data_IF_194903165663
#
_entry.id   IF_194903165663
#
_cell.length_a   1.000
_cell.length_b   1.000
_cell.length_c   1.000
_cell.angle_alpha   90.00
_cell.angle_beta   90.00
_cell.angle_gamma   90.00
#
_symmetry.space_group_name_H-M   'P 1'
#
loop_
_entity.id
_entity.type
_entity.pdbx_description
1 polymer ?
#
# COMPACT_ATOMS: atom_id res chain seq x y z
N UNK A 1 16.89 1.67 0.29
CA UNK A 1 15.87 2.45 0.12
C UNK A 1 16.22 3.47 -0.04
N UNK A 2 15.88 4.50 -1.44
CA UNK A 2 15.96 6.02 -1.60
C UNK A 2 15.00 6.53 -0.80
N UNK A 3 14.72 8.09 -0.55
CA UNK A 3 13.79 8.96 -0.05
C UNK A 3 12.78 8.86 -1.16
N UNK A 4 12.71 8.66 -2.34
CA UNK A 4 11.83 8.81 -3.32
C UNK A 4 11.05 7.66 -3.55
N UNK A 5 12.23 6.51 -3.48
CA UNK A 5 11.16 5.22 -3.50
C UNK A 5 10.31 5.15 -2.04
N UNK A 6 10.84 5.80 -0.65
CA UNK A 6 9.69 5.34 0.25
C UNK A 6 9.04 6.54 0.26
N UNK A 7 8.90 7.58 -0.80
CA UNK A 7 7.79 8.49 -0.65
C UNK A 7 6.69 7.88 -1.55
N UNK A 8 7.39 7.20 -2.86
CA UNK A 8 5.94 6.14 -3.61
C UNK A 8 5.77 4.89 -3.30
N UNK A 9 6.25 4.75 -2.08
CA UNK A 9 5.62 3.03 -1.50
C UNK A 9 4.85 3.66 -0.24
N UNK A 10 5.07 4.63 0.30
CA UNK A 10 4.51 5.47 1.22
C UNK A 10 3.33 5.97 0.89
N UNK A 11 3.07 7.06 -0.03
CA UNK A 11 1.76 7.63 -1.23
C UNK A 11 0.72 6.10 -1.30
N UNK A 12 1.56 4.78 -1.99
CA UNK A 12 0.70 3.72 -2.23
C UNK A 12 -0.11 2.84 -0.63
N UNK A 13 0.91 3.35 0.19
CA UNK A 13 0.61 2.66 1.43
C UNK A 13 -0.75 3.25 1.92
N UNK A 14 -0.86 4.96 1.93
CA UNK A 14 -1.77 5.80 2.56
C UNK A 14 -3.07 5.50 2.00
N UNK A 15 -2.90 5.43 0.01
CA UNK A 15 -4.11 5.09 -0.60
C UNK A 15 -5.08 3.54 0.26
N UNK A 16 -4.10 2.39 0.14
CA UNK A 16 -4.01 1.33 0.71
C UNK A 16 -5.16 1.26 1.68
N UNK A 17 -4.22 1.82 2.86
CA UNK A 17 -5.29 1.94 4.16
C UNK A 17 -6.36 2.73 4.42
N UNK A 18 -6.54 3.92 3.25
CA UNK A 18 -7.95 4.64 2.83
C UNK A 18 -8.72 3.20 2.25
N UNK A 19 -8.32 2.69 1.27
CA UNK A 19 -9.46 1.61 0.66
C UNK A 19 -9.76 0.31 1.99
N UNK A 20 -8.61 -0.21 2.65
CA UNK A 20 -9.08 -0.75 3.89
C UNK A 20 -10.09 -0.66 4.46
N UNK A 21 -9.87 0.99 5.01
CA UNK A 21 -10.61 1.47 6.05
C UNK A 21 -12.08 1.87 5.75
N UNK A 22 -12.37 2.25 4.11
CA UNK A 22 -13.29 2.49 3.39
C UNK A 22 -14.20 0.96 3.34
N UNK A 23 -13.15 -0.32 2.74
CA UNK A 23 -13.94 -1.68 2.77
C UNK A 23 -14.83 -2.28 4.26
N UNK A 24 -13.77 -1.48 5.21
CA UNK A 24 -14.49 -2.22 6.72
C UNK A 24 -15.68 -1.43 7.07
N UNK A 25 -16.20 -0.14 6.21
CA UNK A 25 -17.14 0.16 6.48
C UNK A 25 -18.10 0.52 5.27
N UNK A 26 -18.05 -0.16 4.44
CA UNK A 26 -18.37 -0.62 3.13
C UNK A 26 -18.96 0.76 2.32
N UNK A 27 -17.81 1.95 2.51
CA UNK A 27 -17.85 2.77 1.63
C UNK A 27 -17.32 2.63 0.79
N UNK A 28 -17.91 3.49 -0.75
CA UNK A 28 -17.79 3.71 -1.95
C UNK A 28 -16.72 5.29 -2.30
N UNK A 29 -15.47 4.96 -2.99
CA UNK A 29 -14.92 6.05 -3.62
C UNK A 29 -16.12 7.25 -3.38
N UNK A 30 -16.97 6.97 -4.16
CA UNK A 30 -17.97 7.83 -5.00
C UNK A 30 -18.93 8.32 -3.58
N UNK A 31 -19.03 7.65 -2.51
CA UNK A 31 -19.73 7.96 -1.46
C UNK A 31 -19.43 9.02 -0.06
N UNK A 32 -17.74 8.35 -0.22
CA UNK A 32 -16.70 8.93 0.30
C UNK A 32 -16.86 10.67 -0.07
N UNK A 33 -16.15 10.87 -1.32
CA UNK A 33 -16.20 11.73 -2.45
C UNK A 33 -17.46 13.18 -1.88
N UNK A 34 -18.78 12.26 -1.68
CA UNK A 34 -20.40 12.71 -1.51
C UNK A 34 -19.60 13.41 0.34
N UNK A 35 -19.09 12.24 1.11
CA UNK A 35 -18.74 13.11 2.49
C UNK A 35 -18.07 14.48 2.32
N UNK A 36 -17.05 14.73 1.63
CA UNK A 36 -15.80 15.64 1.99
C UNK A 36 -16.31 16.59 0.73
N UNK A 37 -17.63 16.50 0.20
CA UNK A 37 -17.61 17.69 -0.64
C UNK A 37 -17.28 17.49 -2.01
N UNK A 38 -16.76 16.40 -2.77
CA UNK A 38 -15.66 16.07 -3.69
C UNK A 38 -16.73 14.96 -4.86
N UNK A 39 -15.99 15.38 -6.12
CA UNK A 39 -16.81 14.96 -6.71
C UNK A 39 -16.55 13.46 -6.93
N UNK A 40 -17.26 12.35 -7.70
CA UNK A 40 -16.83 11.19 -7.86
C UNK A 40 -15.31 10.72 -8.77
N UNK A 41 -14.74 11.44 -9.76
CA UNK A 41 -14.08 11.57 -10.00
C UNK A 41 -12.80 11.92 -9.44
N UNK A 42 -12.77 13.15 -8.74
CA UNK A 42 -11.79 13.43 -7.81
C UNK A 42 -11.29 12.35 -6.90
N UNK A 43 -12.39 11.46 -6.47
CA UNK A 43 -11.64 10.42 -5.86
C UNK A 43 -10.98 9.15 -6.92
N UNK A 44 -11.79 8.52 -7.90
CA UNK A 44 -11.40 7.83 -8.75
C UNK A 44 -9.79 8.27 -9.00
N UNK A 45 -9.54 9.18 -9.45
CA UNK A 45 -7.97 9.72 -9.80
C UNK A 45 -7.44 9.81 -8.51
N UNK A 46 -7.17 9.85 -7.41
CA UNK A 46 -6.89 9.51 -6.08
C UNK A 46 -6.49 8.20 -5.48
N UNK A 47 -7.46 7.49 -5.25
CA UNK A 47 -7.94 5.71 -5.23
C UNK A 47 -8.10 4.81 -5.89
N UNK A 48 -8.42 4.93 -7.43
CA UNK A 48 -8.62 4.26 -7.56
C UNK A 48 -7.97 3.68 -8.89
N UNK A 49 -7.38 5.11 -10.00
CA UNK A 49 -6.67 4.41 -11.04
C UNK A 49 -5.67 5.52 -11.53
N UNK A 50 -5.57 6.59 -11.03
CA UNK A 50 -4.60 8.00 -11.19
C UNK A 50 -5.44 8.54 -12.43
N UNK A 51 -5.09 9.58 -12.56
CA UNK A 51 -5.68 10.93 -14.02
C UNK A 51 -5.89 10.16 -15.22
N UNK A 52 -7.52 9.80 -15.48
CA UNK A 52 -7.46 9.22 -16.58
C UNK A 52 -7.09 9.75 -18.01
N UNK A 53 -6.44 10.86 -17.97
CA UNK A 53 -5.48 11.47 -18.78
C UNK A 53 -4.29 11.22 -19.04
N UNK A 54 -3.67 10.83 -18.17
CA UNK A 54 -2.15 10.56 -18.42
C UNK A 54 -1.82 9.08 -17.24
N UNK A 55 -2.87 8.35 -16.83
CA UNK A 55 -2.01 7.39 -16.47
C UNK A 55 -1.56 7.02 -14.74
N UNK A 56 -1.49 8.83 -14.24
CA UNK A 56 -0.30 8.61 -13.18
C UNK A 56 -0.90 9.28 -12.23
N UNK A 57 -0.94 8.17 -11.30
CA UNK A 57 -1.52 8.38 -9.66
C UNK A 57 -1.60 9.73 -9.02
N UNK A 58 -2.53 10.28 -8.88
CA UNK A 58 -3.02 11.99 -8.35
C UNK A 58 -2.32 11.72 -6.62
N UNK A 59 -0.95 12.03 -6.37
CA UNK A 59 -0.74 12.36 -5.00
C UNK A 59 -1.50 13.07 -4.18
N UNK A 60 -2.26 12.39 -3.55
CA UNK A 60 -2.45 12.98 -1.61
C UNK A 60 -1.89 13.73 -1.53
N UNK A 61 -2.52 14.97 -1.03
CA UNK A 61 -2.37 16.06 -0.49
C UNK A 61 -2.48 16.49 0.63
N UNK A 62 -2.14 16.88 1.90
CA UNK A 62 -2.60 17.24 3.21
C UNK A 62 -3.83 17.49 3.14
N UNK A 63 -4.69 18.33 3.13
CA UNK A 63 -5.72 18.41 2.98
C UNK A 63 -6.96 17.34 2.54
N UNK A 64 -6.40 16.41 1.45
CA UNK A 64 -7.08 15.37 1.53
C UNK A 64 -6.94 14.09 2.55
N UNK A 65 -5.60 13.84 2.77
CA UNK A 65 -5.34 13.60 3.84
C UNK A 65 -6.47 13.44 5.32
N UNK A 66 -6.55 14.87 5.98
CA UNK A 66 -7.28 15.07 6.69
C UNK A 66 -8.88 15.20 6.44
N UNK A 67 -9.22 15.31 5.31
CA UNK A 67 -10.76 15.77 5.10
C UNK A 67 -11.14 13.95 5.02
N UNK A 68 -10.22 13.09 4.52
CA UNK A 68 -10.48 11.93 3.96
C UNK A 68 -10.26 10.96 5.30
N UNK A 69 -9.20 10.96 6.53
CA UNK A 69 -9.34 10.79 7.85
C UNK A 69 -10.41 10.88 8.65
N UNK A 70 -10.97 12.39 8.81
CA UNK A 70 -12.25 12.65 9.60
C UNK A 70 -13.33 11.94 8.73
N UNK A 71 -13.60 11.76 7.68
CA UNK A 71 -14.47 11.15 7.27
C UNK A 71 -15.05 9.67 6.89
N UNK A 72 -13.46 9.19 7.46
CA UNK A 72 -13.67 7.61 7.64
C UNK A 72 -13.29 7.32 8.92
N UNK A 73 -13.89 8.42 10.63
CA UNK A 73 -13.55 8.88 12.13
C UNK A 73 -12.54 8.10 12.72
N UNK A 74 -11.60 8.24 11.63
CA UNK A 74 -9.45 8.00 11.99
C UNK A 74 -8.97 9.19 12.46
N UNK A 75 -7.82 9.24 13.10
CA UNK A 75 -6.61 10.70 13.17
C UNK A 75 -6.32 10.44 12.04
N UNK A 76 -5.77 11.67 11.49
CA UNK A 76 -5.00 11.50 10.49
C UNK A 76 -2.99 11.22 11.15
N UNK A 77 -3.06 11.01 11.86
CA UNK A 77 -1.80 10.64 12.68
C UNK A 77 -1.81 8.62 12.65
N UNK A 78 -3.07 8.78 12.84
CA UNK A 78 -3.40 6.88 12.71
C UNK A 78 -2.90 6.39 11.57
N UNK A 79 -3.59 7.26 10.37
CA UNK A 79 -3.62 6.73 9.30
C UNK A 79 -2.45 6.80 8.73
N UNK A 80 -1.47 8.16 9.24
CA UNK A 80 -0.20 7.95 8.55
C UNK A 80 0.78 6.61 9.06
N UNK A 81 0.34 6.68 10.32
CA UNK A 81 1.02 5.62 10.90
C UNK A 81 0.61 4.19 10.40
N UNK A 82 -0.33 3.71 9.89
CA UNK A 82 -0.63 2.52 9.41
C UNK A 82 0.03 2.52 7.95
N UNK A 83 -0.03 3.42 7.33
CA UNK A 83 0.71 3.22 5.93
C UNK A 83 2.45 3.49 5.89
N UNK A 84 2.91 4.65 7.14
CA UNK A 84 4.51 4.31 7.48
C UNK A 84 4.80 2.70 8.14
N UNK A 85 3.67 1.98 8.47
CA UNK A 85 4.37 1.07 8.89
C UNK A 85 4.13 -0.26 7.59
N UNK A 86 3.19 -0.22 6.44
CA UNK A 86 2.85 -1.03 5.43
C UNK A 86 4.44 -0.47 4.38
N UNK A 87 4.53 0.54 4.54
CA UNK A 87 5.51 0.99 3.52
C UNK A 87 7.20 0.79 3.92
N UNK A 88 7.34 0.51 5.72
CA UNK A 88 8.57 0.05 5.90
C UNK A 88 8.52 -1.47 5.83
N UNK A 89 7.31 -2.08 6.22
CA UNK A 89 7.44 -3.64 6.15
C UNK A 89 7.75 -4.32 5.19
N UNK A 90 7.51 -3.68 3.80
CA UNK A 90 7.13 -3.71 2.04
C UNK A 90 8.97 -4.53 2.71
N UNK A 91 9.84 -3.57 3.11
CA UNK A 91 11.16 -3.93 3.17
C UNK A 91 11.84 -5.01 3.81
N UNK A 92 11.07 -5.52 4.76
CA UNK A 92 11.44 -6.93 5.41
C UNK A 92 11.49 -7.82 4.58
N UNK A 93 10.07 -7.92 3.57
CA UNK A 93 9.94 -8.70 2.53
C UNK A 93 11.24 -8.37 1.34
N UNK A 94 11.31 -7.46 0.88
CA UNK A 94 12.10 -7.37 -0.46
C UNK A 94 13.84 -8.25 0.17
N UNK A 95 14.07 -7.61 1.39
CA UNK A 95 14.97 -8.37 2.02
C UNK A 95 15.49 -9.72 2.10
N UNK A 96 14.17 -10.35 2.57
CA UNK A 96 14.27 -12.12 2.76
C UNK A 96 14.14 -12.38 0.83
N UNK A 97 13.72 -12.10 -0.18
CA UNK A 97 13.54 -12.44 -1.15
C UNK A 97 14.53 -12.64 -2.02
N UNK A 98 15.80 -11.56 -1.62
CA UNK A 98 16.72 -11.72 -1.95
C UNK A 98 17.95 -12.22 -1.59
N UNK A 99 17.86 -13.32 -0.40
CA UNK A 99 18.94 -14.10 -0.03
C UNK A 99 18.40 -15.44 -0.72
N UNK A 100 19.06 -15.41 -1.78
CA UNK A 100 18.49 -16.57 -2.64
C UNK A 100 19.25 -17.89 -1.96
N UNK A 101 18.52 -18.55 -1.29
CA UNK A 101 18.74 -20.04 -0.93
C UNK A 101 20.01 -20.53 -1.46
N UNK A 102 21.36 -20.75 -0.90
CA UNK A 102 22.78 -21.32 -1.89
C UNK A 102 22.79 -22.31 -1.15
N UNK A 103 22.70 -23.32 -2.34
CA UNK A 103 23.12 -25.07 -1.86
C UNK A 103 22.47 -25.52 -0.74
N UNK A 104 21.16 -26.74 -1.28
CA UNK A 104 21.24 -27.25 -0.58
C UNK A 104 22.42 -28.76 -0.82
N UNK A 105 23.35 -29.24 0.15
CA UNK A 105 24.15 -29.78 -0.24
C UNK A 105 23.95 -31.25 -1.08
N UNK A 106 24.34 -31.23 -2.45
CA UNK A 106 24.43 -32.42 -2.75
C UNK A 106 24.14 -33.70 -2.17
N UNK A 107 23.14 -34.24 -2.49
CA UNK A 107 22.55 -35.36 -1.37
C UNK A 107 24.15 -36.79 -2.20
N UNK A 108 24.65 -36.76 -0.98
CA UNK A 108 25.71 -37.78 -1.48
C UNK A 108 24.92 -39.48 -1.40
N UNK A 109 24.97 -39.56 -2.82
CA UNK A 109 24.20 -40.87 -2.64
C UNK A 109 25.44 -42.17 -1.89
N UNK A 110 24.56 -42.56 -0.82
CA UNK A 110 25.51 -43.88 0.03
C UNK A 110 25.03 -44.99 -0.82
N UNK A 111 26.25 -45.55 -1.54
CA UNK A 111 25.56 -46.44 -1.78
C UNK A 111 25.55 -47.67 -0.70
N UNK A 112 24.48 -48.23 -1.15
CA UNK A 112 24.05 -49.07 -0.49
C UNK A 112 24.02 -50.48 -0.87
N UNK A 113 25.08 -51.24 -0.65
CA UNK A 113 25.36 -52.56 -0.95
C UNK A 113 24.26 -53.34 -0.14
N UNK A 114 23.47 -54.06 -1.07
CA UNK A 114 22.56 -55.70 -0.56
C UNK A 114 22.59 -56.69 -1.33
N UNK A 115 23.06 -57.33 -0.56
CA UNK A 115 23.42 -58.83 -0.58
C UNK A 115 23.18 -59.81 -2.01
#
# INVERSE_FOLDING_TARGET
MTETEFAERFSAALVSEIKAEMGRQSLSSRGLGRIIGKSSQYMSDRLDGGNTKTGRRVILNVWDISSIAKALGISEIELIQRADNVARRQQDYDLVANESINEFPAGNDADFDHA
#
